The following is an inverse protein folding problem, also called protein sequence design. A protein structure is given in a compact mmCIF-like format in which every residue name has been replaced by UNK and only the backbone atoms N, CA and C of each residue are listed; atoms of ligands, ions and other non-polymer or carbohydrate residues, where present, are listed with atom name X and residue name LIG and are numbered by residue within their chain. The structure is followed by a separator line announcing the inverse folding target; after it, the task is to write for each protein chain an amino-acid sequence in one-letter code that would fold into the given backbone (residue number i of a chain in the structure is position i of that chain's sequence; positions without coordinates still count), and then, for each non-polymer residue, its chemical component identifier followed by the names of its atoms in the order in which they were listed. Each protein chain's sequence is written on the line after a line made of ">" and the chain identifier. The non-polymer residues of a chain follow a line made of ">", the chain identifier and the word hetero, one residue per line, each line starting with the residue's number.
data_IF_036406691268
#
_entry.id   IF_036406691268
#
_cell.length_a   1.000
_cell.length_b   1.000
_cell.length_c   1.000
_cell.angle_alpha   90.00
_cell.angle_beta   90.00
_cell.angle_gamma   90.00
#
_symmetry.space_group_name_H-M   'P 1'
#
loop_
_entity.id
_entity.type
_entity.pdbx_description
1 polymer ?
#
# COMPACT_ATOMS: atom_id res chain seq x y z
N UNK A 1 15.46 -14.34 -4.24
CA UNK A 1 14.92 -13.04 -4.20
C UNK A 1 15.13 -12.18 -3.11
N UNK A 2 15.94 -11.21 -3.50
CA UNK A 2 15.88 -9.88 -2.57
C UNK A 2 14.91 -8.71 -2.42
N UNK A 3 14.32 -7.93 -1.11
CA UNK A 3 12.72 -7.35 -1.66
C UNK A 3 14.18 -5.97 -1.56
N UNK A 4 15.21 -5.91 -1.71
CA UNK A 4 15.59 -4.31 -1.87
C UNK A 4 15.34 -4.06 -3.27
N UNK A 5 15.04 -4.49 -3.91
CA UNK A 5 15.32 -4.83 -5.51
C UNK A 5 13.89 -3.94 -5.83
N UNK A 6 12.89 -4.17 -5.07
CA UNK A 6 11.37 -3.76 -5.23
C UNK A 6 11.43 -2.19 -4.30
N UNK A 7 11.27 -2.01 -3.53
CA UNK A 7 11.48 -0.64 -2.75
C UNK A 7 12.87 0.43 -2.53
N UNK A 8 12.66 1.44 -2.58
CA UNK A 8 13.69 2.65 -2.39
C UNK A 8 13.09 2.79 -1.51
N UNK A 9 14.15 4.43 -0.97
CA UNK A 9 14.04 4.69 0.49
C UNK A 9 12.81 6.10 0.33
N UNK A 10 12.88 6.64 -1.03
CA UNK A 10 11.70 7.19 -0.95
C UNK A 10 9.61 6.59 -0.88
N UNK A 11 10.06 5.11 -0.77
CA UNK A 11 8.79 4.49 -0.47
C UNK A 11 8.41 3.84 0.27
N UNK A 12 9.54 5.11 1.72
CA UNK A 12 9.40 4.69 2.88
C UNK A 12 8.87 5.22 3.74
N UNK A 13 7.34 5.91 4.27
CA UNK A 13 6.60 6.61 4.70
C UNK A 13 6.51 6.70 6.17
N UNK A 14 6.52 7.76 6.82
CA UNK A 14 5.53 7.90 7.94
C UNK A 14 4.55 7.94 8.02
N UNK A 15 3.67 7.26 8.17
CA UNK A 15 2.04 7.41 8.41
C UNK A 15 1.24 8.39 8.68
N UNK A 16 0.63 9.79 8.47
CA UNK A 16 0.28 10.26 9.23
C UNK A 16 -1.47 10.24 9.26
N UNK A 17 -1.99 9.05 8.65
CA UNK A 17 -3.13 8.53 8.51
C UNK A 17 -3.41 7.45 10.18
N UNK A 18 -4.80 7.63 10.25
CA UNK A 18 -4.91 6.47 11.68
C UNK A 18 -6.06 6.09 11.19
N UNK A 19 -6.95 5.82 10.11
CA UNK A 19 -7.78 5.51 9.35
C UNK A 19 -7.20 4.82 8.39
N UNK A 20 -8.32 3.29 8.13
CA UNK A 20 -7.62 2.33 6.69
C UNK A 20 -7.59 3.42 5.83
N UNK A 21 -8.46 3.94 5.15
CA UNK A 21 -8.80 4.43 4.08
C UNK A 21 -8.11 5.75 3.40
N UNK A 22 -7.46 6.95 4.64
CA UNK A 22 -6.63 7.56 4.53
C UNK A 22 -5.15 6.57 4.17
N UNK A 23 -4.85 5.91 5.31
CA UNK A 23 -3.59 5.02 5.18
C UNK A 23 -3.76 4.07 3.93
N UNK A 24 -4.64 3.52 3.15
CA UNK A 24 -4.25 3.17 1.75
C UNK A 24 -3.93 4.22 0.80
N UNK A 25 -4.71 5.28 0.82
CA UNK A 25 -4.59 6.66 0.14
C UNK A 25 -2.71 6.92 -0.11
N UNK A 26 -2.53 7.34 1.34
CA UNK A 26 -1.25 7.34 1.43
C UNK A 26 -0.13 7.03 1.19
N UNK A 27 -0.43 5.46 1.19
CA UNK A 27 0.81 4.53 0.60
C UNK A 27 0.57 4.31 -1.29
N UNK A 28 -0.89 4.54 -1.54
CA UNK A 28 -1.06 4.02 -3.42
C UNK A 28 -0.38 5.75 -3.64
N UNK A 29 -0.63 6.92 -3.36
CA UNK A 29 -0.32 8.08 -3.62
C UNK A 29 1.47 8.31 -3.44
N UNK A 30 2.02 7.66 -2.13
CA UNK A 30 3.26 7.51 -2.13
C UNK A 30 3.80 6.49 -3.10
N UNK A 31 3.60 5.94 -3.95
CA UNK A 31 3.46 4.73 -4.55
C UNK A 31 3.91 5.55 -6.22
N UNK A 32 2.61 5.57 -6.18
CA UNK A 32 2.16 6.56 -7.79
C UNK A 32 3.13 7.65 -8.24
N UNK A 33 3.46 8.22 -6.75
CA UNK A 33 4.26 9.89 -6.95
C UNK A 33 5.98 9.19 -7.33
N UNK A 34 6.32 8.21 -7.00
CA UNK A 34 7.50 7.73 -6.74
C UNK A 34 7.79 6.67 -7.90
N UNK A 35 7.12 6.33 -8.93
CA UNK A 35 7.05 5.04 -9.63
C UNK A 35 6.49 5.50 -10.87
N UNK A 36 7.45 5.36 -11.92
CA UNK A 36 6.83 6.36 -13.31
C UNK A 36 5.85 5.30 -14.00
N UNK A 37 4.48 5.11 -14.50
CA UNK A 37 4.24 4.51 -15.53
C UNK A 37 3.04 4.03 -14.56
N UNK A 38 2.39 4.37 -13.34
CA UNK A 38 1.78 3.83 -12.28
C UNK A 38 0.56 4.98 -12.54
N UNK A 39 -0.53 4.59 -12.92
CA UNK A 39 -2.16 5.09 -13.12
C UNK A 39 -3.28 5.34 -11.48
N UNK A 40 -2.44 6.35 -11.00
CA UNK A 40 -3.35 6.28 -9.41
C UNK A 40 -4.56 4.99 -9.49
N UNK A 41 -5.45 6.15 -10.27
CA UNK A 41 -6.85 5.42 -10.52
C UNK A 41 -7.02 4.46 -10.73
N UNK A 42 -5.93 3.39 -11.26
CA UNK A 42 -6.03 2.27 -11.70
C UNK A 42 -5.47 1.22 -10.34
N UNK A 43 -4.37 1.82 -9.81
CA UNK A 43 -3.51 1.18 -8.52
C UNK A 43 -4.11 1.47 -7.68
N UNK A 44 -5.44 2.18 -7.48
CA UNK A 44 -6.23 2.37 -5.95
C UNK A 44 -7.59 1.79 -6.19
N UNK A 45 -8.23 1.62 -7.54
CA UNK A 45 -9.10 0.73 -7.63
C UNK A 45 -9.26 -0.74 -7.38
N UNK A 46 -7.83 -1.36 -7.69
CA UNK A 46 -7.66 -3.08 -7.68
C UNK A 46 -6.83 -2.74 -6.33
N UNK A 47 -6.11 -2.08 -5.44
CA UNK A 47 -6.21 -2.22 -4.10
C UNK A 47 -7.46 -2.66 -3.01
N UNK A 48 -8.25 -1.37 -3.36
CA UNK A 48 -9.48 -1.52 -2.64
C UNK A 48 -10.44 -3.04 -3.53
N UNK A 49 -10.64 -3.13 -4.37
CA UNK A 49 -11.07 -4.32 -4.67
C UNK A 49 -10.61 -5.72 -4.18
N UNK A 50 -9.31 -5.44 -3.95
CA UNK A 50 -8.67 -6.64 -3.32
C UNK A 50 -9.03 -6.80 -1.73
N UNK A 51 -9.13 -5.14 -0.98
CA UNK A 51 -9.45 -5.31 0.60
C UNK A 51 -10.63 -5.32 0.56
N UNK A 52 -11.56 -5.06 -0.19
CA UNK A 52 -13.17 -5.42 -0.06
C UNK A 52 -13.54 -6.59 0.02
N UNK A 53 -12.54 -8.03 -0.49
CA UNK A 53 -12.62 -9.22 -0.29
C UNK A 53 -12.69 -9.56 1.17
N UNK A 54 -11.46 -9.26 1.84
CA UNK A 54 -10.71 -9.64 2.74
C UNK A 54 -10.33 -8.87 2.93
N UNK A 55 -10.04 -8.26 4.56
CA UNK A 55 -9.00 -7.46 5.13
C UNK A 55 -7.63 -8.41 4.97
N UNK A 56 -6.55 -7.03 4.15
CA UNK A 56 -5.01 -7.86 4.31
C UNK A 56 -4.01 -7.67 5.30
N UNK A 57 -4.65 -7.29 6.70
CA UNK A 57 -4.42 -7.39 7.89
C UNK A 57 -3.89 -9.16 7.95
N UNK A 58 -2.23 -9.27 7.97
CA UNK A 58 -2.00 -10.35 8.32
C UNK A 58 -1.61 -11.11 9.91
N UNK A 59 -1.24 -9.83 10.72
CA UNK A 59 -1.21 -10.17 11.89
C UNK A 59 -1.01 -8.68 13.10
N UNK A 60 -1.25 -9.05 14.05
CA UNK A 60 -1.33 -7.87 15.32
C UNK A 60 0.10 -6.49 14.43
N UNK A 61 -0.62 -5.64 14.28
CA UNK A 61 -0.28 -4.28 13.55
C UNK A 61 0.81 -4.16 12.78
N UNK A 62 0.30 -4.94 11.64
CA UNK A 62 1.07 -5.66 10.38
C UNK A 62 -0.45 -5.85 9.02
N UNK A 63 -0.37 -4.91 8.11
CA UNK A 63 -1.25 -5.26 6.79
C UNK A 63 -0.26 -5.20 6.38
N UNK A 64 -0.70 -5.79 4.80
CA UNK A 64 -0.22 -5.57 3.27
C UNK A 64 -1.32 -5.29 2.48
N UNK A 65 -1.47 -4.78 2.57
CA UNK A 65 -2.02 -3.97 0.93
C UNK A 65 -2.15 -4.24 -0.25
N UNK A 66 -2.39 -5.13 -0.80
CA UNK A 66 -1.36 -5.31 -2.48
C UNK A 66 -2.73 -5.47 -3.43
N UNK A 67 -2.29 -5.91 -4.91
CA UNK A 67 -3.13 -5.75 -6.03
C UNK A 67 -1.83 -6.43 -7.30
N UNK A 68 -2.59 -7.31 -7.92
CA UNK A 68 -2.24 -8.05 -9.40
C UNK A 68 -2.79 -7.17 -10.20
N UNK A 69 -1.91 -6.16 -11.03
CA UNK A 69 -2.66 -5.60 -12.21
C UNK A 69 -2.21 -6.18 -13.72
N UNK A 70 -2.55 -6.63 -14.69
CA UNK A 70 -2.37 -6.80 -15.94
C UNK A 70 -1.47 -5.60 -16.32
N UNK A 71 0.01 -6.00 -17.10
CA UNK A 71 0.93 -5.23 -17.76
C UNK A 71 1.81 -4.42 -16.96
N UNK A 72 1.62 -4.92 -15.48
CA UNK A 72 2.31 -4.80 -14.25
C UNK A 72 3.44 -6.09 -14.38
N UNK A 73 4.94 -5.74 -15.17
CA UNK A 73 6.04 -6.60 -15.46
C UNK A 73 7.29 -6.81 -14.23
N UNK A 74 6.72 -6.15 -13.30
CA UNK A 74 7.40 -5.98 -11.75
C UNK A 74 7.18 -5.39 -10.99
N UNK A 75 7.06 -5.97 -9.30
CA UNK A 75 6.47 -5.18 -8.27
C UNK A 75 7.54 -4.46 -7.40
N UNK A 76 6.42 -3.75 -7.00
CA UNK A 76 6.43 -2.50 -6.61
C UNK A 76 6.43 -2.17 -5.39
N UNK A 77 6.66 -1.99 -4.34
CA UNK A 77 6.56 -1.91 -2.77
C UNK A 77 6.70 -0.59 -2.46
N UNK A 78 5.59 0.06 -1.41
CA UNK A 78 5.83 0.96 -0.82
C UNK A 78 5.95 0.25 1.32
N UNK A 79 5.98 1.26 1.92
CA UNK A 79 6.35 0.62 3.71
C UNK A 79 5.79 2.44 3.85
N UNK A 80 4.42 2.20 5.14
CA UNK A 80 4.19 3.22 5.91
C UNK A 80 4.41 2.64 6.90
N UNK A 81 4.88 2.97 8.21
CA UNK A 81 4.94 2.90 9.20
C UNK A 81 4.00 4.42 10.15
N UNK A 82 2.98 3.59 10.84
CA UNK A 82 2.09 4.86 11.76
C UNK A 82 2.72 4.70 13.05
N UNK A 83 3.09 5.91 13.66
CA UNK A 83 3.27 5.68 15.09
C UNK A 83 2.22 5.69 16.16
N UNK A 84 0.92 6.29 15.71
CA UNK A 84 0.31 6.06 16.69
C UNK A 84 -1.03 5.03 16.38
N UNK A 85 -0.46 4.23 15.02
CA UNK A 85 -1.29 3.04 14.78
C UNK A 85 -2.18 3.58 13.58
N UNK A 86 -2.71 2.27 13.19
CA UNK A 86 -4.10 2.49 12.40
C UNK A 86 -4.85 1.62 12.35
N UNK A 87 -6.47 1.96 12.82
CA UNK A 87 -7.61 1.47 12.80
C UNK A 87 -7.93 0.90 11.47
N UNK A 88 -6.95 -0.26 11.02
CA UNK A 88 -7.09 -1.32 10.22
C UNK A 88 -8.80 -1.83 9.78
N UNK A 89 -8.86 -2.31 10.98
CA UNK A 89 -10.20 -3.43 10.92
C UNK A 89 -11.37 -2.30 11.73
N UNK A 90 -12.51 -1.85 11.01
CA UNK A 90 -13.67 -1.58 12.14
C UNK A 90 -13.87 -3.43 12.21
N UNK A 91 -14.18 -3.55 13.57
CA UNK A 91 -15.00 -5.05 12.98
C UNK A 91 -15.92 -5.54 12.33
#
# INVERSE_FOLDING_TARGET
>A
MLINRFISPERIVLLQATKKEAALDELINTLCATTEGLDTAVISKAVWEREALFSTRIAPAIAVPHAQLPGIQTSYIVVGKSQDGVQYDAK
#
